data_IF_159301828609
#
_entry.id   IF_159301828609
#
_cell.length_a   1.000
_cell.length_b   1.000
_cell.length_c   1.000
_cell.angle_alpha   90.00
_cell.angle_beta   90.00
_cell.angle_gamma   90.00
#
_symmetry.space_group_name_H-M   'P 1'
#
loop_
_entity.id
_entity.type
_entity.pdbx_description
1 polymer ?
#
# COMPACT_ATOMS: atom_id res chain seq x y z
N UNK A 1 7.59 -29.96 -3.02
CA UNK A 1 8.34 -29.14 -3.78
C UNK A 1 7.95 -27.40 -3.43
N UNK A 2 6.47 -27.49 -3.14
CA UNK A 2 5.79 -25.76 -2.96
C UNK A 2 6.01 -25.40 -1.29
N UNK A 3 6.37 -26.66 -0.53
CA UNK A 3 7.07 -25.56 0.99
C UNK A 3 8.43 -24.93 0.93
N UNK A 4 9.41 -25.30 -0.26
CA UNK A 4 10.53 -24.74 -0.49
C UNK A 4 10.48 -22.85 -0.69
N UNK A 5 9.78 -22.61 -1.04
CA UNK A 5 9.36 -21.27 -1.22
C UNK A 5 8.47 -20.35 0.09
N UNK A 6 8.01 -20.80 0.68
CA UNK A 6 7.47 -20.57 1.72
C UNK A 6 7.57 -20.57 3.01
N UNK A 7 8.13 -18.93 4.03
CA UNK A 7 8.66 -19.22 4.98
C UNK A 7 8.32 -20.75 6.09
N UNK A 8 8.84 -21.19 6.82
CA UNK A 8 8.29 -21.72 7.91
C UNK A 8 7.90 -21.29 9.50
N UNK A 9 8.30 -19.68 9.14
CA UNK A 9 7.77 -18.97 10.41
C UNK A 9 7.30 -17.81 9.75
N UNK A 10 6.13 -17.46 10.63
CA UNK A 10 5.67 -15.63 10.56
C UNK A 10 7.38 -14.71 10.60
N UNK A 11 7.14 -13.49 9.64
CA UNK A 11 7.98 -13.05 9.87
C UNK A 11 7.73 -12.12 11.11
N UNK A 12 8.64 -10.91 11.64
CA UNK A 12 8.59 -9.96 12.33
C UNK A 12 7.97 -8.74 11.78
N UNK A 13 7.53 -7.98 12.12
CA UNK A 13 7.06 -6.67 11.21
C UNK A 13 8.06 -5.86 10.98
N UNK A 14 8.29 -5.18 9.57
CA UNK A 14 9.36 -4.70 8.84
C UNK A 14 9.85 -3.50 9.93
N UNK A 15 11.10 -2.74 10.00
CA UNK A 15 10.87 -1.34 10.68
C UNK A 15 10.19 -0.33 10.11
N UNK A 16 9.87 0.45 10.91
CA UNK A 16 8.89 1.58 10.79
C UNK A 16 10.00 2.58 10.93
N UNK A 17 9.77 4.02 10.41
CA UNK A 17 8.52 4.32 9.52
C UNK A 17 8.07 3.61 8.36
N UNK A 18 6.99 3.40 7.91
CA UNK A 18 6.09 2.89 6.52
C UNK A 18 5.73 4.04 6.14
N UNK A 19 6.03 3.84 4.76
CA UNK A 19 5.56 4.53 3.34
C UNK A 19 4.53 3.23 2.54
N UNK A 20 3.43 3.51 2.34
CA UNK A 20 2.53 2.34 1.92
C UNK A 20 1.93 3.16 0.22
N UNK A 21 2.40 2.33 -1.18
CA UNK A 21 1.63 3.00 -1.95
C UNK A 21 0.39 2.15 -1.91
N UNK A 22 -0.60 2.83 -2.54
CA UNK A 22 -1.96 2.13 -2.60
C UNK A 22 -2.18 2.93 -3.81
N UNK A 23 -2.37 1.98 -4.81
CA UNK A 23 -3.10 2.27 -6.56
C UNK A 23 -3.90 3.16 -6.31
N UNK A 24 -5.33 2.28 -5.43
CA UNK A 24 -6.43 2.72 -5.85
C UNK A 24 -6.76 3.09 -3.98
N UNK A 25 -8.05 3.65 -3.17
CA UNK A 25 -8.62 3.96 -2.29
C UNK A 25 -9.37 2.47 -2.13
N UNK A 26 -8.59 1.60 -1.04
CA UNK A 26 -9.31 0.25 -0.27
C UNK A 26 -7.73 -0.73 -0.51
N UNK A 27 -6.76 -0.90 -1.39
CA UNK A 27 -5.78 -1.55 -1.91
C UNK A 27 -4.96 -1.38 -0.46
N UNK A 28 -4.93 -0.63 0.12
CA UNK A 28 -3.58 -0.67 1.75
C UNK A 28 -4.48 -1.47 3.03
N UNK A 29 -6.12 -1.23 2.83
CA UNK A 29 -6.95 -2.31 3.58
C UNK A 29 -6.83 -3.94 3.48
N UNK A 30 -7.31 -3.63 1.83
CA UNK A 30 -7.17 -5.46 1.13
C UNK A 30 -5.52 -5.70 1.79
N UNK A 31 -4.94 -5.38 0.70
CA UNK A 31 -3.34 -6.05 1.29
C UNK A 31 -2.78 -6.10 2.01
N UNK A 32 -2.80 -5.12 2.97
CA UNK A 32 -1.60 -4.88 4.03
C UNK A 32 -2.96 -4.10 5.49
N UNK A 33 -4.01 -4.18 5.15
CA UNK A 33 -4.90 -4.24 6.60
C UNK A 33 -4.73 -4.98 8.47
N UNK A 34 -4.10 -5.94 7.62
CA UNK A 34 -3.80 -7.09 9.22
C UNK A 34 -2.55 -6.05 9.44
N UNK A 35 -0.88 -6.10 8.77
CA UNK A 35 -0.45 -5.71 9.28
C UNK A 35 -0.22 -4.25 9.84
N UNK A 36 -1.18 -3.48 9.09
CA UNK A 36 -1.39 -2.03 9.51
C UNK A 36 -2.22 -1.86 11.22
N UNK A 37 -3.17 -2.79 11.14
CA UNK A 37 -3.48 -3.06 12.70
C UNK A 37 -2.79 -3.52 13.39
N UNK A 38 -1.33 -4.11 13.04
CA UNK A 38 -0.48 -4.89 13.89
C UNK A 38 0.83 -3.91 14.02
N UNK A 39 1.37 -2.65 13.22
CA UNK A 39 2.20 -1.61 13.50
C UNK A 39 0.95 -0.73 14.30
N UNK A 40 -0.14 -0.43 14.27
CA UNK A 40 -0.92 0.44 15.19
C UNK A 40 -1.06 -0.41 16.50
N UNK A 41 -0.74 -1.61 17.05
CA UNK A 41 -0.25 -2.06 18.99
C UNK A 41 1.22 -1.71 19.06
N UNK A 42 2.00 -1.52 18.13
CA UNK A 42 3.67 -1.32 18.47
C UNK A 42 4.21 -0.03 17.74
N UNK A 43 3.33 0.62 17.77
CA UNK A 43 3.04 2.65 17.59
C UNK A 43 4.22 2.56 16.35
N UNK A 44 3.88 1.87 15.09
CA UNK A 44 4.93 2.45 14.03
C UNK A 44 4.08 3.38 13.21
N UNK A 45 4.82 4.05 13.06
CA UNK A 45 4.26 5.00 12.14
C UNK A 45 3.85 4.80 10.84
N UNK A 46 2.57 5.22 10.20
CA UNK A 46 2.26 4.52 8.61
C UNK A 46 1.61 5.61 8.00
N UNK A 47 2.33 6.34 6.91
CA UNK A 47 1.88 6.85 5.93
C UNK A 47 1.06 6.51 4.20
N UNK A 48 0.05 6.68 3.84
CA UNK A 48 -0.27 6.09 2.62
C UNK A 48 -0.19 7.12 1.40
N UNK A 49 -0.27 6.77 0.62
CA UNK A 49 0.02 7.83 -0.53
C UNK A 49 -1.40 6.77 -1.60
N UNK A 50 -2.45 7.31 -1.49
CA UNK A 50 -3.62 6.78 -2.93
C UNK A 50 -3.05 7.39 -4.21
N UNK A 51 -2.54 6.74 -5.49
CA UNK A 51 -1.71 7.29 -6.96
C UNK A 51 -3.27 7.60 -6.99
N UNK A 52 -4.51 7.27 -7.73
CA UNK A 52 -5.20 7.03 -8.44
C UNK A 52 -6.60 7.54 -8.10
N UNK A 53 -7.46 8.00 -8.32
CA UNK A 53 -8.52 8.81 -7.83
C UNK A 53 -10.24 7.75 -7.73
N UNK A 54 -9.28 6.51 -8.34
CA UNK A 54 -9.98 5.18 -8.74
C UNK A 54 -11.43 5.66 -9.10
N UNK A 55 -12.17 6.37 -9.63
CA UNK A 55 -13.08 7.09 -10.28
C UNK A 55 -13.89 6.00 -11.55
N UNK A 56 -13.17 4.56 -12.05
CA UNK A 56 -13.38 3.72 -12.95
C UNK A 56 -13.94 2.10 -11.98
N UNK A 57 -13.73 2.62 -10.35
CA UNK A 57 -13.83 1.51 -9.96
C UNK A 57 -15.63 1.30 -9.11
N UNK A 58 -16.56 0.11 -9.76
CA UNK A 58 -17.53 0.04 -9.45
C UNK A 58 -18.70 0.35 -10.13
N UNK A 59 -19.66 0.62 -9.55
CA UNK A 59 -20.92 1.24 -9.63
C UNK A 59 -21.27 3.05 -10.37
N UNK A 60 -22.06 2.90 -11.24
CA UNK A 60 -21.73 4.25 -11.81
C UNK A 60 -22.18 5.25 -10.51
N UNK A 61 -21.35 6.35 -9.69
CA UNK A 61 -21.90 6.92 -9.51
C UNK A 61 -21.57 8.43 -9.47
N UNK A 62 -22.12 9.59 -9.27
CA UNK A 62 -21.74 10.53 -9.65
C UNK A 62 -20.80 11.08 -8.57
N UNK A 63 -19.73 11.68 -8.67
CA UNK A 63 -18.45 11.56 -7.73
C UNK A 63 -17.79 10.68 -6.91
N UNK A 64 -17.93 9.25 -7.62
CA UNK A 64 -17.01 8.80 -6.84
C UNK A 64 -16.14 8.10 -5.93
N UNK A 65 -14.84 8.96 -7.03
CA UNK A 65 -13.86 9.86 -6.47
C UNK A 65 -13.92 10.17 -4.93
N UNK A 66 -14.96 11.34 -4.90
CA UNK A 66 -14.72 12.02 -3.32
C UNK A 66 -15.66 10.63 -2.64
N UNK A 67 -16.48 9.91 -3.26
CA UNK A 67 -16.82 9.25 -1.81
C UNK A 67 -15.66 7.97 -1.52
N UNK A 68 -14.79 7.59 -2.14
CA UNK A 68 -13.97 6.77 -2.12
C UNK A 68 -12.67 7.34 -1.39
N UNK A 69 -12.28 8.52 -1.88
CA UNK A 69 -11.37 9.59 -0.61
C UNK A 69 -12.01 9.54 0.64
N UNK A 70 -13.33 10.13 0.88
CA UNK A 70 -14.19 9.80 2.07
C UNK A 70 -14.34 8.45 2.71
N UNK A 71 -14.28 7.72 2.38
CA UNK A 71 -14.56 6.08 2.97
C UNK A 71 -12.84 5.62 3.29
N UNK A 72 -11.60 6.28 2.31
CA UNK A 72 -10.18 5.87 2.62
C UNK A 72 -9.75 6.73 4.08
N UNK A 73 -10.45 7.47 4.09
CA UNK A 73 -10.17 8.59 4.93
C UNK A 73 -11.12 8.07 6.38
N UNK A 74 -11.72 7.87 6.32
CA UNK A 74 -12.60 6.75 8.00
C UNK A 74 -11.73 5.43 8.00
N UNK A 75 -11.25 4.56 7.20
CA UNK A 75 -10.88 3.71 7.54
C UNK A 75 -8.73 3.82 8.05
N UNK A 76 -8.53 4.46 7.20
CA UNK A 76 -6.93 5.31 7.66
C UNK A 76 -7.44 6.03 9.34
N UNK A 77 -8.25 6.03 9.71
CA UNK A 77 -8.53 6.14 11.38
C UNK A 77 -8.29 5.09 11.97
N UNK A 78 -9.36 4.18 11.26
CA UNK A 78 -9.12 2.63 12.08
C UNK A 78 -8.01 1.77 12.24
N UNK A 79 -7.64 2.28 11.23
CA UNK A 79 -6.05 1.37 10.76
C UNK A 79 -5.09 2.38 11.65
N UNK A 80 -5.32 3.78 12.18
CA UNK A 80 -4.16 4.61 13.07
C UNK A 80 -3.34 4.58 11.15
N UNK A 81 -3.50 4.96 10.37
CA UNK A 81 -3.21 5.66 9.45
C UNK A 81 -2.64 7.48 9.38
N UNK A 82 -1.06 7.84 9.90
CA UNK A 82 -1.26 8.78 10.44
C UNK A 82 -1.48 10.30 9.44
N UNK A 83 -1.21 9.92 7.71
CA UNK A 83 -1.57 10.34 6.94
C UNK A 83 -1.70 10.03 5.70
N UNK A 84 -2.43 10.75 4.73
CA UNK A 84 -3.02 9.99 3.49
C UNK A 84 -2.53 10.92 2.76
N UNK A 85 -1.97 11.20 1.66
CA UNK A 85 -1.88 11.59 0.26
C UNK A 85 -2.79 11.28 -0.72
N UNK A 86 -3.14 11.90 -1.50
CA UNK A 86 -3.68 11.70 -2.74
C UNK A 86 -3.60 12.44 -3.70
N UNK A 87 -3.00 11.92 -4.66
CA UNK A 87 -2.80 11.91 -5.67
C UNK A 87 -3.24 11.94 -6.87
N UNK A 88 -4.36 11.37 -7.28
CA UNK A 88 -5.08 11.77 -8.16
C UNK A 88 -5.09 11.95 -9.45
N UNK A 89 -4.23 10.60 -10.20
CA UNK A 89 -3.86 10.18 -11.23
C UNK A 89 -5.20 9.81 -11.36
N UNK A 90 -5.41 9.45 -12.98
CA UNK A 90 -6.38 8.54 -13.49
C UNK A 90 -6.21 6.91 -13.29
N UNK A 91 -7.38 6.72 -12.67
CA UNK A 91 -7.91 5.36 -13.29
C UNK A 91 -7.73 4.71 -13.90
N UNK A 92 -6.72 3.57 -13.76
CA UNK A 92 -6.58 2.91 -15.12
C UNK A 92 -5.66 3.27 -16.48
N UNK A 93 -5.06 4.67 -15.88
CA UNK A 93 -4.44 5.37 -17.19
C UNK A 93 -3.41 6.09 -16.68
N UNK A 94 -3.16 5.71 -15.39
CA UNK A 94 -1.50 6.53 -14.75
C UNK A 94 -0.97 6.03 -14.89
N UNK A 95 0.85 6.58 -15.79
CA UNK A 95 1.87 6.05 -16.30
C UNK A 95 2.67 6.52 -15.34
N UNK A 96 4.09 5.89 -15.21
CA UNK A 96 4.88 6.18 -14.72
C UNK A 96 5.84 7.36 -15.56
N UNK A 97 6.28 8.21 -14.71
CA UNK A 97 6.86 9.62 -15.47
C UNK A 97 7.68 10.31 -14.45
N UNK A 98 8.82 10.92 -15.01
CA UNK A 98 9.74 11.53 -14.12
C UNK A 98 9.41 12.35 -13.08
N UNK A 99 8.22 13.52 -12.97
CA UNK A 99 7.57 14.07 -12.35
C UNK A 99 6.66 13.12 -10.82
N UNK A 100 6.03 12.11 -11.18
CA UNK A 100 6.26 11.05 -10.07
C UNK A 100 7.06 10.23 -9.06
N UNK A 101 8.36 10.17 -9.80
CA UNK A 101 9.52 9.45 -9.30
C UNK A 101 10.17 10.88 -8.45
N UNK A 102 10.11 11.70 -8.60
CA UNK A 102 10.97 13.23 -7.86
C UNK A 102 9.73 13.00 -7.19
N UNK A 103 8.61 13.41 -6.97
CA UNK A 103 7.46 13.19 -6.32
C UNK A 103 7.12 12.33 -4.99
N UNK A 104 7.88 11.20 -5.47
CA UNK A 104 7.62 9.71 -4.73
C UNK A 104 8.87 10.27 -3.62
N UNK A 105 10.52 10.29 -4.77
CA UNK A 105 11.92 10.78 -3.81
C UNK A 105 11.74 11.66 -2.61
N UNK A 106 10.64 13.08 -3.33
CA UNK A 106 11.15 14.32 -1.98
C UNK A 106 10.00 13.38 -0.65
N UNK A 107 8.46 12.70 -1.35
CA UNK A 107 8.36 11.89 0.21
C UNK A 107 9.10 11.14 1.01
N UNK A 108 10.17 10.33 0.60
CA UNK A 108 11.12 9.60 0.95
C UNK A 108 11.69 10.57 1.70
N UNK A 109 12.55 11.62 1.18
CA UNK A 109 13.46 12.23 1.97
C UNK A 109 12.34 13.00 3.26
N UNK A 110 11.58 13.68 2.92
CA UNK A 110 10.59 14.49 3.89
C UNK A 110 10.05 13.86 4.82
N UNK A 111 9.84 12.48 4.40
CA UNK A 111 8.90 11.56 6.06
C UNK A 111 9.75 10.49 5.97
N UNK A 112 11.16 9.93 5.72
CA UNK A 112 11.98 9.03 6.31
C UNK A 112 11.68 7.54 6.42
N UNK A 113 11.02 7.19 5.74
CA UNK A 113 10.39 5.62 5.61
C UNK A 113 11.88 4.98 6.00
N UNK A 114 11.42 3.64 6.93
CA UNK A 114 12.76 2.67 6.70
C UNK A 114 11.99 1.63 6.11
N UNK A 115 10.80 1.67 5.63
CA UNK A 115 10.23 0.39 4.66
C UNK A 115 9.26 1.06 3.61
N UNK A 116 9.38 0.83 2.35
CA UNK A 116 8.24 1.30 1.19
C UNK A 116 7.64 -0.13 0.89
N UNK A 117 6.54 -0.20 0.98
CA UNK A 117 5.41 -1.25 0.82
C UNK A 117 5.07 -0.59 -0.78
N UNK A 118 4.60 -1.44 -1.60
CA UNK A 118 3.58 -1.30 -2.93
C UNK A 118 3.14 -2.57 -3.25
N UNK A 119 2.20 -2.58 -3.91
CA UNK A 119 1.71 -4.08 -4.95
C UNK A 119 2.87 -5.10 -5.28
N UNK A 120 2.52 -5.83 -5.37
CA UNK A 120 3.33 -7.11 -6.24
C UNK A 120 3.16 -6.94 -7.62
N UNK A 121 4.81 -6.78 -8.37
CA UNK A 121 4.59 -6.73 -9.76
C UNK A 121 3.77 -7.37 -10.62
N UNK A 122 2.97 -9.06 -9.97
CA UNK A 122 2.73 -9.88 -10.09
C UNK A 122 0.85 -9.66 -10.30
N UNK A 123 0.52 -8.94 -9.98
CA UNK A 123 -0.53 -7.87 -9.99
C UNK A 123 -1.31 -8.28 -11.23
N UNK A 124 -2.63 -8.42 -11.58
CA UNK A 124 -3.12 -8.23 -13.04
C UNK A 124 -3.35 -6.92 -13.57
N UNK A 125 -3.76 -5.75 -12.41
CA UNK A 125 -4.10 -4.59 -13.09
C UNK A 125 -3.40 -3.92 -13.07
N UNK A 126 -3.19 -2.87 -14.27
CA UNK A 126 -1.86 -2.48 -14.58
C UNK A 126 -1.86 -1.21 -13.76
N UNK A 127 -2.65 -0.55 -13.17
CA UNK A 127 -1.37 0.63 -11.86
C UNK A 127 -1.05 -0.31 -11.17
N UNK A 128 -1.65 -1.41 -10.23
CA UNK A 128 -0.73 -1.96 -9.59
C UNK A 128 1.01 -2.37 -9.92
N UNK A 129 0.83 -2.25 -11.49
CA UNK A 129 1.97 -2.80 -11.91
C UNK A 129 2.61 -1.62 -12.27
N UNK A 130 2.23 -0.31 -12.43
CA UNK A 130 2.67 0.51 -12.27
C UNK A 130 3.09 1.18 -11.27
N UNK A 131 2.21 1.17 -9.99
CA UNK A 131 2.40 1.48 -8.94
C UNK A 131 4.40 0.75 -8.39
N UNK A 132 3.85 -0.77 -8.73
CA UNK A 132 5.24 -1.40 -8.24
C UNK A 132 6.41 -0.92 -8.97
N UNK A 133 6.40 -0.41 -10.24
CA UNK A 133 7.32 0.02 -11.23
C UNK A 133 8.09 1.16 -10.32
N UNK A 134 6.78 2.83 -10.38
CA UNK A 134 7.07 3.56 -9.81
C UNK A 134 8.05 4.08 -8.42
N UNK A 135 7.52 2.75 -7.48
CA UNK A 135 8.13 2.88 -6.70
C UNK A 135 9.71 2.48 -6.49
N UNK A 136 9.67 1.02 -7.32
CA UNK A 136 11.27 1.08 -7.61
C UNK A 136 11.96 1.78 -8.21
N UNK A 137 11.40 2.36 -8.99
CA UNK A 137 12.35 3.16 -9.87
C UNK A 137 12.51 4.49 -8.88
N UNK A 138 11.87 5.23 -8.08
CA UNK A 138 12.10 6.04 -7.09
C UNK A 138 12.94 5.21 -5.93
N UNK A 139 12.64 3.77 -5.60
CA UNK A 139 13.90 3.81 -4.71
C UNK A 139 15.25 3.43 -5.31
N UNK A 140 15.42 3.52 -6.54
CA UNK A 140 16.88 3.01 -6.81
C UNK A 140 17.31 4.30 -7.29
N UNK A 141 16.12 5.63 -7.76
CA UNK A 141 16.91 6.75 -7.72
C UNK A 141 16.81 8.13 -6.39
N UNK A 142 16.75 7.27 -4.99
CA UNK A 142 16.54 8.40 -3.96
C UNK A 142 18.32 7.85 -3.45
N UNK A 143 18.48 8.99 -2.55
CA UNK A 143 19.75 9.12 -1.76
C UNK A 143 19.41 7.96 0.04
N UNK A 144 18.44 8.06 0.05
CA UNK A 144 17.67 7.73 1.11
C UNK A 144 17.59 6.49 1.43
N UNK A 145 18.25 5.57 2.10
CA UNK A 145 18.12 3.93 2.69
C UNK A 145 16.78 3.50 2.71
N UNK A 146 15.79 3.11 1.90
CA UNK A 146 14.81 2.81 2.51
C UNK A 146 14.84 1.27 1.88
N UNK A 147 13.73 -0.02 2.43
CA UNK A 147 13.63 -1.23 2.49
C UNK A 147 12.19 -1.49 1.54
N UNK A 148 12.88 -1.53 -0.04
CA UNK A 148 11.22 -1.76 -0.54
C UNK A 148 10.60 -3.45 -0.59
N UNK A 149 9.82 -3.05 0.15
CA UNK A 149 8.66 -4.31 0.09
C UNK A 149 7.40 -4.63 -0.57
N UNK A 150 6.73 -5.94 -1.51
CA UNK A 150 5.84 -5.78 -2.22
C UNK A 150 4.91 -6.34 -1.19
N UNK A 151 3.84 -6.43 -1.43
CA UNK A 151 2.24 -6.72 -0.91
C UNK A 151 1.65 -7.27 -1.89
N UNK A 152 0.66 -8.34 -1.47
CA UNK A 152 -0.14 -9.35 -2.60
C UNK A 152 -1.78 -8.33 -2.45
N UNK A 153 -2.43 -8.47 -3.36
CA UNK A 153 -3.55 -7.95 -3.44
C UNK A 153 -4.81 -8.68 -3.89
N UNK A 154 -4.80 -9.13 -5.23
CA UNK A 154 -5.62 -9.89 -6.02
C UNK A 154 -5.07 -11.29 -6.22
N UNK A 155 -4.23 -11.56 -6.29
CA UNK A 155 -3.19 -12.97 -6.38
C UNK A 155 -2.51 -13.51 -5.33
N UNK A 156 -2.65 -13.98 -4.98
CA UNK A 156 -1.16 -14.75 -3.91
C UNK A 156 -0.18 -15.17 -4.51
N UNK A 157 1.32 -14.55 -4.96
CA UNK A 157 2.36 -14.71 -5.45
C UNK A 157 3.35 -15.74 -4.24
N UNK A 158 4.55 -15.80 -5.01
CA UNK A 158 5.50 -16.70 -4.34
C UNK A 158 6.08 -15.08 -3.11
N UNK A 159 5.70 -15.78 -1.81
CA UNK A 159 5.75 -14.47 -0.80
C UNK A 159 7.11 -15.35 -0.19
N UNK A 160 8.26 -14.42 0.26
CA UNK A 160 9.35 -14.77 0.94
C UNK A 160 9.02 -13.74 2.56
N UNK A 161 8.17 -13.22 2.66
CA UNK A 161 7.65 -12.32 3.75
C UNK A 161 6.39 -12.61 4.36
N UNK A 162 5.83 -13.34 5.51
CA UNK A 162 4.35 -13.36 5.69
C UNK A 162 4.33 -12.98 7.18
N UNK A 163 3.19 -12.45 7.21
CA UNK A 163 3.02 -11.48 8.48
C UNK A 163 1.82 -12.50 9.03
N UNK A 164 1.63 -12.81 10.05
CA UNK A 164 0.97 -13.13 11.10
C UNK A 164 -0.16 -12.43 11.40
N UNK A 165 -1.57 -12.30 11.06
CA UNK A 165 -2.48 -11.49 11.09
C UNK A 165 -3.23 -12.24 11.94
N UNK A 166 -3.43 -13.20 12.54
CA UNK A 166 -5.09 -14.41 13.28
C UNK A 166 -5.50 -13.40 14.13
N UNK A 167 -4.45 -12.53 15.27
CA UNK A 167 -4.71 -11.85 16.50
C UNK A 167 -5.50 -10.44 16.31
N UNK A 168 -5.44 -10.36 14.99
CA UNK A 168 -6.24 -8.95 14.22
C UNK A 168 -7.27 -9.12 13.20
N UNK A 169 -7.41 -10.88 12.59
CA UNK A 169 -7.96 -11.08 11.37
C UNK A 169 -9.20 -10.08 11.51
N UNK A 170 -10.55 -10.69 12.33
CA UNK A 170 -11.41 -9.70 12.51
C UNK A 170 -11.61 -8.16 12.76
N UNK A 171 -11.05 -7.21 13.01
CA UNK A 171 -10.40 -5.92 13.04
C UNK A 171 -10.19 -6.12 11.82
N UNK A 172 -9.33 -6.37 10.66
CA UNK A 172 -9.04 -6.55 9.27
C UNK A 172 -10.39 -6.42 8.43
N UNK A 173 -10.98 -7.58 8.82
CA UNK A 173 -12.48 -7.89 7.88
C UNK A 173 -13.70 -6.34 8.67
N UNK A 174 -13.78 -6.14 9.72
CA UNK A 174 -14.42 -4.57 10.05
C UNK A 174 -14.23 -3.98 9.02
N UNK A 175 -12.97 -3.92 9.02
CA UNK A 175 -12.19 -1.99 8.30
C UNK A 175 -12.66 -2.62 6.67
N UNK A 176 -12.59 -3.45 5.70
CA UNK A 176 -12.74 -4.09 4.65
C UNK A 176 -13.98 -3.97 4.59
N UNK A 177 -15.44 -3.78 5.32
CA UNK A 177 -16.87 -3.28 5.35
C UNK A 177 -17.23 -2.05 5.49
N UNK A 178 -16.25 -1.41 5.66
CA UNK A 178 -16.27 0.51 5.41
C UNK A 178 -16.18 1.13 4.09
#
# INVERSE_FOLDING_TARGET
YETAYLPDKASSLPPGPWLILAPHPDDETFGMGGALLLAKKVGIDVDVIFLTDGGLGGIELENIAAVRETEARIVAKKLAIRKCFFWGEPDRGFMVCQRLIDQLKELIKTREPKTLFFPSLQEPHPDHRATAILAWESSRQTEFSVAPLSYDISVQGLSNYLIDISSVFDQKRGAMLC
#
